data_IF_395274515521
#
_entry.id   IF_395274515521
#
_cell.length_a   1.000
_cell.length_b   1.000
_cell.length_c   1.000
_cell.angle_alpha   90.00
_cell.angle_beta   90.00
_cell.angle_gamma   90.00
#
_symmetry.space_group_name_H-M   'P 1'
#
loop_
_entity.id
_entity.type
_entity.pdbx_description
1 polymer ?
#
# COMPACT_ATOMS: atom_id res chain seq x y z
N UNK A 1 3.32 -7.18 -15.69
CA UNK A 1 4.37 -8.42 -15.73
C UNK A 1 3.92 -9.49 -15.21
N UNK A 2 4.44 -10.97 -15.21
CA UNK A 2 4.36 -11.62 -14.10
C UNK A 2 5.90 -11.83 -13.84
N UNK A 3 6.71 -11.75 -14.80
CA UNK A 3 8.43 -11.91 -14.39
C UNK A 3 9.13 -10.94 -15.39
N UNK A 4 10.59 -10.59 -14.98
CA UNK A 4 11.58 -9.85 -15.31
C UNK A 4 11.81 -10.06 -17.11
N UNK A 5 11.20 -10.96 -17.73
CA UNK A 5 11.38 -10.97 -19.12
C UNK A 5 9.90 -10.08 -19.85
N UNK A 6 9.07 -10.40 -19.06
CA UNK A 6 7.67 -9.91 -20.01
C UNK A 6 8.08 -8.13 -19.31
N UNK A 7 9.05 -7.86 -17.90
CA UNK A 7 9.13 -6.58 -17.60
C UNK A 7 9.60 -5.88 -18.21
N UNK A 8 10.98 -6.75 -19.15
CA UNK A 8 12.26 -5.58 -20.40
C UNK A 8 11.04 -5.88 -21.51
N UNK A 9 10.40 -6.60 -21.70
CA UNK A 9 10.03 -6.25 -23.10
C UNK A 9 8.69 -5.58 -22.98
N UNK A 10 7.85 -5.43 -21.69
CA UNK A 10 6.67 -3.88 -21.65
C UNK A 10 7.53 -2.85 -21.46
N UNK A 11 8.98 -2.87 -21.00
CA UNK A 11 9.53 -1.60 -20.85
C UNK A 11 10.06 -0.77 -22.55
N UNK A 12 10.74 -1.93 -22.89
CA UNK A 12 10.76 -1.88 -24.56
C UNK A 12 9.98 -1.17 -25.59
N UNK A 13 8.71 -1.70 -25.29
CA UNK A 13 7.60 -1.49 -25.53
C UNK A 13 7.48 0.16 -25.11
N UNK A 14 6.48 0.45 -24.21
CA UNK A 14 5.57 1.26 -23.71
C UNK A 14 6.95 2.67 -23.22
N UNK A 15 8.39 2.43 -22.54
CA UNK A 15 9.33 3.44 -22.55
C UNK A 15 8.94 4.23 -20.98
N UNK A 16 8.33 3.41 -20.58
CA UNK A 16 7.45 4.18 -18.88
C UNK A 16 8.57 5.70 -18.28
N UNK A 17 8.02 6.39 -17.49
CA UNK A 17 8.93 7.08 -16.61
C UNK A 17 9.55 6.43 -15.65
N UNK A 18 8.18 5.22 -14.57
CA UNK A 18 9.06 4.53 -13.89
C UNK A 18 8.85 3.47 -13.81
N UNK A 19 9.00 2.45 -12.95
CA UNK A 19 8.82 1.13 -12.99
C UNK A 19 8.74 0.58 -11.84
N UNK A 20 7.89 0.11 -10.73
CA UNK A 20 7.97 -0.24 -9.82
C UNK A 20 8.11 -1.64 -10.19
N UNK A 21 9.57 -2.19 -9.45
CA UNK A 21 9.98 -3.39 -9.78
C UNK A 21 10.03 -4.62 -8.51
N UNK A 22 9.40 -5.44 -8.71
CA UNK A 22 9.49 -6.70 -8.03
C UNK A 22 10.68 -7.63 -7.78
N UNK A 23 11.56 -7.31 -6.57
CA UNK A 23 12.53 -7.96 -6.58
C UNK A 23 13.16 -9.41 -6.87
N UNK A 24 11.81 -10.66 -6.00
CA UNK A 24 11.49 -11.55 -6.16
C UNK A 24 10.36 -11.77 -7.27
N UNK A 25 10.83 -12.49 -8.59
CA UNK A 25 10.10 -12.88 -9.72
C UNK A 25 10.77 -14.18 -10.08
N UNK A 26 9.85 -15.24 -10.94
CA UNK A 26 10.36 -16.36 -11.64
C UNK A 26 11.19 -16.08 -12.76
N UNK A 27 11.64 -16.89 -13.41
CA UNK A 27 12.30 -17.06 -14.73
C UNK A 27 13.35 -15.87 -14.81
N UNK A 28 13.39 -14.72 -15.12
CA UNK A 28 14.07 -13.66 -14.44
C UNK A 28 13.74 -12.59 -13.22
N UNK A 29 14.88 -12.45 -12.21
CA UNK A 29 14.71 -11.52 -11.47
C UNK A 29 14.30 -10.35 -11.49
N UNK A 30 14.30 -9.16 -10.44
CA UNK A 30 14.12 -8.12 -10.73
C UNK A 30 15.41 -7.33 -10.66
N UNK A 31 16.40 -7.82 -9.38
CA UNK A 31 17.66 -7.58 -9.92
C UNK A 31 18.40 -7.54 -11.70
N UNK A 32 18.28 -8.37 -12.03
CA UNK A 32 18.84 -9.09 -13.46
C UNK A 32 18.05 -7.98 -14.53
N UNK A 33 16.74 -8.09 -14.74
CA UNK A 33 15.85 -7.16 -15.43
C UNK A 33 15.93 -5.78 -15.31
N UNK A 34 16.52 -5.28 -13.80
CA UNK A 34 16.93 -3.48 -13.73
C UNK A 34 17.70 -3.65 -14.50
N UNK A 35 19.34 -4.38 -14.23
CA UNK A 35 20.60 -4.39 -14.39
C UNK A 35 20.17 -4.29 -16.62
N UNK A 36 19.58 -5.14 -17.09
CA UNK A 36 19.15 -5.03 -18.11
C UNK A 36 18.98 -4.25 -18.85
N UNK A 37 17.67 -3.58 -18.36
CA UNK A 37 16.88 -2.08 -18.81
C UNK A 37 18.27 -1.09 -18.47
N UNK A 38 18.79 -0.90 -17.40
CA UNK A 38 19.96 0.05 -16.99
C UNK A 38 20.93 -0.09 -17.90
N UNK A 39 21.36 -1.01 -18.65
CA UNK A 39 22.38 -0.98 -19.52
C UNK A 39 21.64 -0.17 -20.81
N UNK A 40 21.00 -0.22 -21.13
CA UNK A 40 20.34 0.31 -22.23
C UNK A 40 20.38 1.36 -22.62
N UNK A 41 20.93 2.49 -21.32
CA UNK A 41 21.07 4.03 -21.30
C UNK A 41 19.73 4.26 -20.79
N UNK A 42 18.72 3.75 -20.13
CA UNK A 42 17.19 4.78 -19.99
C UNK A 42 17.52 5.61 -18.74
N UNK A 43 17.03 6.81 -18.89
CA UNK A 43 16.39 7.39 -18.21
C UNK A 43 15.14 7.10 -16.93
N UNK A 44 14.94 5.94 -17.41
CA UNK A 44 13.13 5.20 -16.91
C UNK A 44 14.02 5.32 -15.33
N UNK A 45 13.38 5.43 -14.60
CA UNK A 45 13.19 5.69 -12.83
C UNK A 45 12.80 3.79 -12.84
N UNK A 46 13.46 2.77 -11.91
CA UNK A 46 13.41 1.64 -11.58
C UNK A 46 13.08 2.06 -9.94
N UNK A 47 12.09 1.46 -9.34
CA UNK A 47 11.94 1.65 -7.77
C UNK A 47 11.47 0.22 -7.62
N UNK A 48 12.78 -0.50 -6.58
CA UNK A 48 12.69 -1.76 -5.97
C UNK A 48 11.41 -1.75 -5.16
N UNK A 49 10.52 -2.89 -5.44
CA UNK A 49 9.30 -3.28 -4.33
C UNK A 49 9.87 -4.74 -3.80
N UNK A 50 10.39 -4.41 -2.38
CA UNK A 50 11.04 -5.66 -1.86
C UNK A 50 10.14 -5.88 -0.49
N UNK A 51 10.00 -6.76 0.27
CA UNK A 51 9.47 -7.90 1.76
C UNK A 51 11.07 -7.55 2.50
N UNK A 52 12.19 -7.32 2.35
CA UNK A 52 13.13 -7.38 3.30
C UNK A 52 13.76 -5.77 3.95
N UNK A 53 13.86 -5.87 4.86
CA UNK A 53 14.47 -4.45 5.22
C UNK A 53 16.14 -4.66 5.88
N UNK A 54 16.65 -5.83 5.28
CA UNK A 54 17.88 -5.97 5.59
C UNK A 54 18.69 -4.73 4.98
N UNK A 55 20.03 -4.09 5.11
CA UNK A 55 20.74 -3.40 4.63
C UNK A 55 21.40 -3.89 3.70
N UNK A 56 21.53 -4.87 3.69
CA UNK A 56 22.43 -6.08 2.56
C UNK A 56 21.49 -6.11 1.52
N UNK A 57 20.16 -6.42 1.15
CA UNK A 57 19.41 -6.03 0.25
C UNK A 57 19.09 -4.68 -0.27
N UNK A 58 19.24 -3.56 0.59
CA UNK A 58 19.21 -2.08 0.43
C UNK A 58 20.00 -2.04 -0.95
N UNK A 59 21.60 -2.53 -0.24
CA UNK A 59 22.87 -2.68 -1.42
C UNK A 59 22.82 -3.06 -2.23
N UNK A 60 22.34 -4.41 -2.81
CA UNK A 60 21.62 -5.24 -3.86
C UNK A 60 20.99 -4.90 -4.77
N UNK A 61 19.81 -3.43 -3.96
CA UNK A 61 19.13 -3.45 -4.74
C UNK A 61 19.58 -1.69 -5.72
N UNK A 62 20.91 -1.22 -4.78
CA UNK A 62 21.33 0.08 -5.76
C UNK A 62 22.62 -0.41 -6.59
N UNK A 63 22.84 -1.61 -6.01
CA UNK A 63 24.12 -2.01 -7.04
C UNK A 63 23.75 -3.03 -8.21
N UNK A 64 21.91 -2.70 -8.59
CA UNK A 64 21.53 -3.34 -9.38
C UNK A 64 21.42 -2.45 -10.75
N UNK A 65 21.12 -1.20 -9.41
CA UNK A 65 20.96 0.37 -10.55
C UNK A 65 19.30 0.78 -10.41
N UNK A 66 19.19 0.20 -9.30
CA UNK A 66 17.74 0.91 -9.13
C UNK A 66 18.16 2.42 -8.38
N UNK A 67 16.83 3.06 -8.75
CA UNK A 67 16.51 4.87 -8.15
C UNK A 67 16.30 4.91 -7.20
N UNK A 68 15.26 3.68 -6.54
CA UNK A 68 14.87 3.45 -4.90
C UNK A 68 14.30 2.48 -4.86
N UNK A 69 13.40 2.39 -3.49
CA UNK A 69 13.26 0.93 -3.24
C UNK A 69 11.96 1.42 -2.20
N UNK A 70 11.24 0.75 -2.08
CA UNK A 70 10.25 0.81 -1.20
C UNK A 70 9.72 -0.42 -0.84
N UNK A 71 9.54 -0.80 0.80
CA UNK A 71 9.32 -2.27 1.32
C UNK A 71 7.76 -2.67 1.20
N UNK A 72 7.52 -3.67 1.06
CA UNK A 72 6.41 -4.11 1.51
C UNK A 72 5.85 -5.02 2.89
N UNK A 73 5.03 -4.38 3.41
CA UNK A 73 3.66 -3.68 2.92
C UNK A 73 3.58 -2.16 3.05
N UNK A 74 3.39 -1.69 2.06
CA UNK A 74 3.55 -0.45 1.64
C UNK A 74 2.29 0.78 2.18
N UNK A 75 2.53 1.69 2.67
CA UNK A 75 1.01 2.73 2.40
C UNK A 75 1.10 3.45 0.72
N UNK A 76 -0.10 3.96 0.49
CA UNK A 76 -0.52 4.42 -0.79
C UNK A 76 0.64 6.06 -0.52
N UNK A 77 0.45 6.85 0.39
CA UNK A 77 1.32 7.07 0.90
C UNK A 77 2.91 7.67 0.21
N UNK A 78 3.48 6.41 0.67
CA UNK A 78 4.96 6.35 0.64
C UNK A 78 5.11 5.66 -1.19
N UNK A 79 4.24 5.24 -1.99
CA UNK A 79 4.18 5.53 -3.48
C UNK A 79 4.19 6.60 -4.18
N UNK A 80 3.08 7.67 -3.67
CA UNK A 80 3.07 9.07 -4.10
C UNK A 80 4.66 10.19 -4.00
N UNK A 81 5.00 9.65 -2.68
CA UNK A 81 6.19 10.21 -2.21
C UNK A 81 7.33 10.10 -3.06
N UNK A 82 7.56 8.55 -3.32
CA UNK A 82 8.56 8.71 -3.96
C UNK A 82 8.59 8.75 -5.65
N UNK A 83 7.12 8.84 -6.06
CA UNK A 83 6.49 8.94 -7.73
C UNK A 83 7.01 10.87 -7.82
N UNK A 84 6.71 11.53 -6.63
CA UNK A 84 6.53 12.56 -6.46
C UNK A 84 8.85 13.39 -6.46
N UNK A 85 9.55 12.21 -5.72
CA UNK A 85 10.55 12.61 -5.81
C UNK A 85 11.44 12.26 -7.09
N UNK A 86 11.22 10.97 -7.44
CA UNK A 86 11.72 10.76 -8.94
C UNK A 86 10.97 11.34 -9.94
N UNK A 87 10.16 11.57 -9.90
CA UNK A 87 9.26 11.98 -11.57
C UNK A 87 9.25 13.56 -11.14
N UNK A 88 9.50 14.45 -9.88
CA UNK A 88 9.09 15.49 -10.36
C UNK A 88 7.87 16.14 -10.45
N UNK A 89 6.93 15.07 -9.87
CA UNK A 89 5.35 15.51 -9.85
C UNK A 89 4.87 16.20 -8.25
N UNK A 90 4.22 17.41 -8.78
CA UNK A 90 3.43 18.02 -7.66
C UNK A 90 2.12 17.15 -7.63
N UNK A 91 1.56 16.54 -6.57
CA UNK A 91 0.04 16.24 -6.47
C UNK A 91 -0.67 17.41 -5.87
N UNK A 92 -1.66 17.32 -6.81
CA UNK A 92 -2.82 18.51 -6.11
C UNK A 92 -3.70 17.63 -6.11
N UNK A 93 -4.43 17.88 -4.12
CA UNK A 93 -5.48 17.05 -3.73
C UNK A 93 -6.31 17.70 -4.01
N UNK A 94 -7.18 17.20 -4.25
CA UNK A 94 -8.73 17.93 -4.29
C UNK A 94 -9.09 18.45 -3.06
N UNK A 95 -8.93 19.63 -2.51
CA UNK A 95 -9.42 19.84 -1.20
C UNK A 95 -11.35 19.30 -0.75
N UNK A 96 -11.94 19.09 -1.94
CA UNK A 96 -13.20 18.85 -1.21
C UNK A 96 -13.61 16.87 -1.00
N UNK A 97 -12.32 16.03 -1.51
CA UNK A 97 -11.95 14.46 -0.34
C UNK A 97 -11.19 14.38 1.02
N UNK A 98 -10.60 15.69 1.21
CA UNK A 98 -9.76 15.51 2.42
C UNK A 98 -10.90 16.42 3.24
N UNK A 99 -11.50 15.77 4.39
CA UNK A 99 -12.26 16.21 5.89
C UNK A 99 -11.00 15.67 6.72
N UNK A 100 -9.75 16.25 6.56
CA UNK A 100 -8.50 16.01 7.82
C UNK A 100 -8.90 16.16 9.49
N UNK A 101 -10.69 16.57 9.77
CA UNK A 101 -10.59 16.92 11.04
C UNK A 101 -11.93 16.46 11.51
N UNK A 102 -12.99 15.54 10.69
CA UNK A 102 -14.48 15.07 10.99
C UNK A 102 -14.25 13.74 11.11
N UNK A 103 -13.26 12.55 10.39
CA UNK A 103 -13.54 11.07 10.40
C UNK A 103 -12.99 10.62 11.37
N UNK A 104 -12.17 10.80 12.01
CA UNK A 104 -11.04 9.89 12.86
C UNK A 104 -11.13 10.25 14.33
N UNK A 105 -12.31 10.99 14.49
CA UNK A 105 -12.05 11.16 15.81
C UNK A 105 -13.59 10.76 16.29
N UNK A 106 -14.77 10.58 15.19
CA UNK A 106 -15.80 10.07 15.82
C UNK A 106 -15.92 8.78 15.77
N UNK A 107 -15.18 8.46 14.76
CA UNK A 107 -15.07 6.84 15.15
C UNK A 107 -14.22 5.79 16.04
N UNK A 108 -13.09 6.95 16.24
CA UNK A 108 -12.55 6.58 17.45
C UNK A 108 -13.19 6.32 18.93
N UNK A 109 -13.90 7.04 19.09
CA UNK A 109 -15.06 7.01 20.42
C UNK A 109 -16.72 6.05 20.36
N UNK A 110 -16.57 6.14 18.90
CA UNK A 110 -17.83 5.13 18.60
C UNK A 110 -17.51 3.69 19.29
N UNK A 111 -15.99 3.21 18.53
CA UNK A 111 -15.46 1.77 18.38
C UNK A 111 -14.83 1.44 19.41
N UNK A 112 -14.63 2.80 20.71
CA UNK A 112 -14.17 1.83 21.98
C UNK A 112 -15.51 1.89 22.93
N UNK A 113 -16.83 2.48 22.54
CA UNK A 113 -17.71 2.01 23.55
C UNK A 113 -18.26 0.92 23.08
N UNK A 114 -17.94 -0.05 21.61
CA UNK A 114 -18.06 -1.33 21.60
C UNK A 114 -17.57 -2.13 22.52
N UNK A 115 -18.54 -3.71 22.26
CA UNK A 115 -18.02 -4.58 23.19
C UNK A 115 -16.32 -5.09 22.60
N UNK A 116 -15.18 -5.32 23.29
CA UNK A 116 -14.47 -5.79 23.66
C UNK A 116 -14.27 -7.12 22.61
N UNK A 117 -15.13 -7.74 22.93
CA UNK A 117 -15.01 -9.38 21.72
C UNK A 117 -15.22 -9.04 20.68
N UNK A 118 -15.88 -8.08 19.96
CA UNK A 118 -16.25 -7.65 19.04
C UNK A 118 -15.34 -6.78 18.26
N UNK A 119 -14.66 -5.62 19.39
CA UNK A 119 -13.56 -5.16 18.31
C UNK A 119 -12.39 -5.97 18.14
N UNK A 120 -12.08 -6.76 19.36
CA UNK A 120 -10.96 -8.20 19.27
C UNK A 120 -11.28 -8.59 17.88
N UNK A 121 -12.44 -9.35 17.28
CA UNK A 121 -12.56 -9.89 16.08
C UNK A 121 -12.86 -8.74 14.59
N UNK A 122 -13.15 -7.52 15.07
CA UNK A 122 -12.18 -6.43 13.90
C UNK A 122 -11.07 -6.71 13.85
N UNK A 123 -10.45 -6.22 14.35
CA UNK A 123 -8.61 -6.20 14.48
C UNK A 123 -8.00 -7.49 14.14
N UNK A 124 -8.56 -9.04 14.44
CA UNK A 124 -8.27 -9.61 13.60
C UNK A 124 -8.46 -9.98 12.38
N UNK A 125 -9.82 -9.10 11.94
CA UNK A 125 -10.25 -9.87 10.47
C UNK A 125 -9.10 -8.82 9.67
N UNK A 126 -9.34 -7.30 10.12
CA UNK A 126 -8.32 -6.35 9.63
C UNK A 126 -6.75 -6.80 9.48
N UNK A 127 -6.45 -7.48 10.61
CA UNK A 127 -4.91 -7.98 10.54
C UNK A 127 -4.60 -8.91 9.27
N UNK A 128 -5.72 -9.74 9.46
CA UNK A 128 -5.28 -10.53 8.02
C UNK A 128 -6.27 -10.24 6.55
N UNK A 129 -6.32 -8.79 6.71
CA UNK A 129 -7.13 -8.43 5.12
C UNK A 129 -8.59 -9.19 4.90
N UNK A 130 -9.20 -10.11 5.85
CA UNK A 130 -10.30 -10.39 5.49
C UNK A 130 -11.37 -9.45 5.65
N UNK A 131 -11.54 -9.18 4.14
CA UNK A 131 -12.61 -7.91 3.97
C UNK A 131 -14.10 -9.02 4.49
N UNK A 132 -14.39 -10.53 4.19
CA UNK A 132 -15.87 -10.91 4.10
C UNK A 132 -16.28 -10.67 5.69
N UNK A 133 -15.18 -11.25 6.27
CA UNK A 133 -15.22 -11.30 7.68
C UNK A 133 -15.41 -9.99 8.49
N UNK A 134 -14.98 -8.88 7.82
CA UNK A 134 -14.70 -7.57 7.98
C UNK A 134 -16.27 -6.93 8.46
N UNK A 135 -17.01 -7.25 6.77
CA UNK A 135 -17.98 -6.93 6.28
C UNK A 135 -19.61 -7.50 7.10
N UNK A 136 -19.09 -8.87 7.79
CA UNK A 136 -20.23 -9.61 8.32
C UNK A 136 -20.06 -8.98 9.56
N UNK A 137 -19.15 -8.42 9.86
CA UNK A 137 -18.58 -7.67 11.43
C UNK A 137 -19.38 -6.15 11.78
N UNK A 138 -19.16 -5.88 10.76
CA UNK A 138 -20.25 -4.05 10.30
C UNK A 138 -21.50 -4.68 10.32
N UNK A 139 -22.16 -5.46 9.02
CA UNK A 139 -23.39 -5.51 9.27
C UNK A 139 -24.41 -6.13 10.88
N UNK A 140 -23.44 -6.58 11.72
CA UNK A 140 -23.98 -6.68 13.02
C UNK A 140 -24.43 -5.80 13.87
N UNK A 141 -23.82 -4.49 13.47
CA UNK A 141 -23.72 -3.27 14.18
C UNK A 141 -24.66 -1.93 13.06
N UNK A 142 -24.82 -2.44 11.80
CA UNK A 142 -24.96 -1.35 11.35
C UNK A 142 -26.51 -0.83 11.15
N UNK A 143 -27.44 -1.51 12.33
CA UNK A 143 -28.93 -1.33 12.68
C UNK A 143 -28.68 -0.26 14.16
N UNK A 144 -27.54 -0.58 14.74
CA UNK A 144 -27.88 0.29 15.88
C UNK A 144 -26.46 1.32 16.11
N UNK A 145 -25.62 0.95 14.85
CA UNK A 145 -24.69 2.04 14.99
C UNK A 145 -24.40 2.30 13.29
N UNK A 146 -24.93 2.92 12.45
CA UNK A 146 -25.20 2.85 11.51
C UNK A 146 -24.28 4.25 10.61
N UNK A 147 -23.77 5.00 11.61
CA UNK A 147 -22.64 5.89 11.24
C UNK A 147 -21.06 5.59 11.12
N UNK A 148 -21.65 4.46 12.32
CA UNK A 148 -19.85 4.04 12.42
C UNK A 148 -19.99 2.86 11.56
N UNK A 149 -20.90 1.56 11.20
CA UNK A 149 -21.11 0.78 9.97
C UNK A 149 -20.13 1.59 8.94
N UNK A 150 -21.50 2.80 8.15
CA UNK A 150 -20.64 3.01 6.88
C UNK A 150 -18.84 4.12 7.28
N UNK A 151 -18.46 4.08 8.14
CA UNK A 151 -17.11 4.30 8.18
C UNK A 151 -16.40 3.56 7.92
N UNK A 152 -16.54 2.52 8.84
CA UNK A 152 -15.77 1.08 8.65
C UNK A 152 -16.24 0.09 7.33
N UNK A 153 -17.23 0.73 6.53
CA UNK A 153 -17.47 0.09 5.47
C UNK A 153 -16.73 1.13 4.23
N UNK A 154 -16.22 2.62 4.37
CA UNK A 154 -15.71 2.93 3.95
C UNK A 154 -14.07 2.87 4.18
N UNK A 155 -13.85 2.43 5.23
CA UNK A 155 -11.96 2.40 5.33
C UNK A 155 -12.13 0.83 4.72
N UNK A 156 -12.81 -0.38 4.69
CA UNK A 156 -13.20 -1.89 4.04
C UNK A 156 -12.45 -1.73 2.62
N UNK A 157 -13.34 -0.50 2.18
CA UNK A 157 -13.47 -0.49 0.64
C UNK A 157 -12.01 0.34 -0.13
N UNK A 158 -11.68 0.93 1.10
CA UNK A 158 -10.04 1.91 0.67
C UNK A 158 -8.97 1.49 0.88
N UNK A 159 -9.12 0.16 1.67
CA UNK A 159 -8.29 -0.98 2.23
C UNK A 159 -7.12 -0.23 3.55
N UNK A 160 -8.10 0.52 4.32
CA UNK A 160 -7.54 0.88 5.57
C UNK A 160 -7.86 0.32 6.34
N UNK A 161 -7.04 -1.06 6.54
CA UNK A 161 -7.26 -1.89 7.35
C UNK A 161 -6.25 -1.40 8.60
N UNK A 162 -5.07 -1.00 8.52
CA UNK A 162 -4.18 -0.58 9.09
C UNK A 162 -4.70 1.00 10.08
N UNK A 163 -5.67 1.33 9.40
CA UNK A 163 -6.71 2.49 10.26
C UNK A 163 -7.56 1.70 11.17
N UNK A 164 -8.44 0.71 10.67
CA UNK A 164 -9.58 0.03 11.35
C UNK A 164 -8.66 -0.79 12.79
N UNK A 165 -7.46 -1.58 12.27
CA UNK A 165 -6.59 -2.09 13.10
C UNK A 165 -6.17 -1.06 14.48
N UNK A 166 -5.81 0.24 14.18
CA UNK A 166 -5.04 1.29 15.17
C UNK A 166 -6.31 1.67 16.18
N UNK A 167 -7.89 1.69 14.98
CA UNK A 167 -9.31 1.74 16.24
C UNK A 167 -9.50 1.13 16.88
N UNK A 168 -9.51 0.08 16.64
CA UNK A 168 -10.15 -1.31 17.29
C UNK A 168 -8.97 -1.95 18.64
N UNK A 169 -7.96 -1.45 18.66
CA UNK A 169 -6.47 -1.37 19.48
C UNK A 169 -6.60 -0.77 20.54
N UNK A 170 -7.25 0.69 20.92
CA UNK A 170 -7.81 1.83 21.46
C UNK A 170 -8.17 1.48 22.63
N UNK A 171 -7.52 1.11 23.78
CA UNK A 171 -8.26 0.86 24.97
C UNK A 171 -8.93 2.11 25.60
#
# INVERSE_FOLDING_TARGET
>A
AENGEEAIATWQQWQPQLIWMDMRMPVVDGYEATRRIKAEGTETKIIAVTASAFEEDRQQVLDAGCDGFVRKPFREAELWAVMGEHLGVEYVYDEETVDPAGRDVVAAADLASMPVAWRRAVYEAAHIADEAALEALIGEIATDHPALAEQLEALVRDFGFDQIMHLAAAD
#
